data_IF_521203503238
#
_entry.id   IF_521203503238
#
_cell.length_a   1.000
_cell.length_b   1.000
_cell.length_c   1.000
_cell.angle_alpha   90.00
_cell.angle_beta   90.00
_cell.angle_gamma   90.00
#
_symmetry.space_group_name_H-M   'P 1'
#
loop_
_entity.id
_entity.type
_entity.pdbx_description
1 polymer ?
#
# COMPACT_ATOMS: atom_id res chain seq x y z
N UNK A 1 2.14 7.09 -22.09
CA UNK A 1 2.90 8.42 -21.46
C UNK A 1 2.78 9.60 -22.93
N UNK A 2 3.37 9.90 -23.26
CA UNK A 2 3.64 10.35 -24.73
C UNK A 2 2.79 10.55 -25.92
N UNK A 3 1.94 9.41 -26.36
CA UNK A 3 1.24 9.27 -26.79
C UNK A 3 -0.63 9.62 -26.28
N UNK A 4 -0.50 9.93 -24.62
CA UNK A 4 -1.45 10.35 -24.18
C UNK A 4 -1.47 11.52 -24.00
N UNK A 5 -0.06 12.60 -23.67
CA UNK A 5 -0.05 13.99 -23.52
C UNK A 5 -0.62 14.19 -24.66
N UNK A 6 -0.10 13.64 -26.09
CA UNK A 6 -0.31 14.56 -27.30
C UNK A 6 -1.91 14.31 -27.62
N UNK A 7 -2.54 12.97 -27.22
CA UNK A 7 -4.11 13.15 -27.00
C UNK A 7 -4.59 14.28 -26.38
N UNK A 8 -4.28 14.56 -25.72
CA UNK A 8 -4.69 15.29 -24.44
C UNK A 8 -4.58 17.40 -24.92
N UNK A 9 -3.69 17.45 -25.70
CA UNK A 9 -3.28 18.41 -25.91
C UNK A 9 -3.48 18.75 -27.72
N UNK A 10 -4.48 17.84 -27.90
CA UNK A 10 -4.88 17.77 -29.20
C UNK A 10 -3.80 17.54 -30.39
N UNK A 11 -2.95 17.77 -30.30
CA UNK A 11 -1.71 17.72 -31.70
C UNK A 11 -1.25 16.62 -32.22
N UNK A 12 -1.72 16.87 -33.34
CA UNK A 12 -1.06 15.53 -34.39
C UNK A 12 0.77 15.52 -34.38
N UNK A 13 0.82 13.92 -34.52
CA UNK A 13 2.25 13.41 -34.46
C UNK A 13 2.75 14.58 -35.19
N UNK A 14 4.37 15.06 -34.72
CA UNK A 14 5.43 15.89 -35.38
C UNK A 14 4.64 17.18 -35.27
N UNK A 15 3.49 17.96 -35.05
CA UNK A 15 3.45 19.03 -34.81
C UNK A 15 4.16 20.00 -33.66
N UNK A 16 5.13 20.92 -33.59
CA UNK A 16 5.56 21.28 -32.21
C UNK A 16 4.15 22.40 -31.69
N UNK A 17 3.57 21.74 -30.81
CA UNK A 17 2.57 21.75 -29.44
C UNK A 17 3.37 22.53 -28.66
N UNK A 18 2.95 23.45 -27.91
CA UNK A 18 3.66 23.67 -26.53
C UNK A 18 4.03 22.97 -25.73
N UNK A 19 4.20 21.92 -25.62
CA UNK A 19 4.60 20.65 -24.83
C UNK A 19 5.82 21.49 -23.30
N UNK A 20 5.75 21.58 -22.27
CA UNK A 20 6.67 22.10 -21.40
C UNK A 20 6.87 21.45 -20.55
N UNK A 21 8.12 20.88 -21.22
CA UNK A 21 8.87 19.65 -20.91
C UNK A 21 8.35 18.13 -19.91
N UNK A 22 9.85 17.83 -18.68
CA UNK A 22 9.50 16.96 -18.30
C UNK A 22 9.50 16.94 -16.84
N UNK A 23 8.75 16.44 -15.74
CA UNK A 23 9.01 16.21 -14.40
C UNK A 23 9.05 15.10 -14.20
N UNK A 24 10.77 15.25 -13.41
CA UNK A 24 11.22 13.91 -12.69
C UNK A 24 9.99 13.48 -11.51
N UNK A 25 9.75 12.19 -11.38
CA UNK A 25 8.35 11.33 -10.76
C UNK A 25 9.15 10.04 -10.32
N UNK A 26 9.49 10.20 -9.15
CA UNK A 26 10.10 8.72 -8.85
C UNK A 26 8.61 7.60 -8.03
N UNK A 27 8.76 6.92 -8.81
CA UNK A 27 8.32 5.42 -8.59
C UNK A 27 8.35 4.29 -7.89
N UNK A 28 7.79 3.70 -6.73
CA UNK A 28 8.71 2.45 -5.88
C UNK A 28 7.93 1.03 -6.64
N UNK A 29 8.47 0.80 -6.90
CA UNK A 29 8.04 -0.59 -7.60
C UNK A 29 8.48 -1.81 -7.24
N UNK A 30 7.87 -3.49 -7.46
CA UNK A 30 8.35 -4.05 -7.25
C UNK A 30 9.68 -4.79 -7.43
N UNK A 31 10.37 -4.15 -8.56
CA UNK A 31 11.65 -3.96 -9.08
C UNK A 31 12.69 -3.08 -8.66
N UNK A 32 12.49 -2.69 -7.57
CA UNK A 32 13.44 -1.22 -7.24
C UNK A 32 12.70 0.30 -7.52
N UNK A 33 13.14 1.33 -7.08
CA UNK A 33 13.13 2.47 -7.22
C UNK A 33 13.04 3.03 -8.73
N UNK A 34 12.08 3.56 -9.69
CA UNK A 34 12.17 3.99 -10.66
C UNK A 34 12.38 5.63 -11.00
N UNK A 35 12.87 5.84 -11.77
CA UNK A 35 13.17 7.55 -11.59
C UNK A 35 12.33 7.78 -13.31
N UNK A 36 10.76 8.36 -13.73
CA UNK A 36 9.99 8.48 -14.70
C UNK A 36 10.02 10.02 -14.82
N UNK A 37 10.36 10.16 -16.40
CA UNK A 37 9.97 11.38 -17.04
C UNK A 37 8.76 11.83 -17.32
N UNK A 38 7.81 12.52 -16.64
CA UNK A 38 6.53 12.49 -16.91
C UNK A 38 6.41 13.18 -17.28
N UNK A 39 5.94 13.33 -18.78
CA UNK A 39 5.30 14.92 -19.93
C UNK A 39 5.03 15.69 -18.89
N UNK A 40 4.80 17.01 -19.48
CA UNK A 40 4.11 17.80 -18.65
C UNK A 40 3.16 18.73 -19.84
N UNK A 41 2.04 19.58 -19.54
CA UNK A 41 1.09 19.95 -20.27
C UNK A 41 1.06 21.99 -19.50
N UNK A 42 0.77 22.60 -20.29
CA UNK A 42 0.61 24.18 -20.48
C UNK A 42 -0.63 24.58 -18.64
N UNK A 43 -1.22 23.80 -19.47
CA UNK A 43 -2.58 23.91 -18.41
C UNK A 43 -1.78 22.76 -16.67
N UNK A 44 -1.68 21.80 -17.07
CA UNK A 44 -1.29 21.07 -15.75
C UNK A 44 -1.62 20.18 -15.53
N UNK A 45 -3.21 20.12 -16.41
CA UNK A 45 -4.21 18.97 -15.66
C UNK A 45 -3.93 17.26 -16.35
N UNK A 46 -3.25 17.30 -17.06
CA UNK A 46 -2.63 16.21 -17.73
C UNK A 46 -2.02 15.06 -16.60
N UNK A 47 -1.98 14.21 -16.89
CA UNK A 47 -2.00 12.89 -16.13
C UNK A 47 -2.29 11.29 -17.11
N UNK A 48 -0.68 10.66 -16.97
CA UNK A 48 -0.89 9.63 -17.62
C UNK A 48 -1.26 8.53 -17.00
N UNK A 49 -2.33 7.75 -17.94
CA UNK A 49 -3.22 6.48 -17.37
C UNK A 49 -2.56 5.90 -16.37
N UNK A 50 -1.51 5.31 -16.30
CA UNK A 50 -0.51 4.72 -15.86
C UNK A 50 -0.28 4.77 -14.51
N UNK A 51 -0.23 6.25 -14.20
CA UNK A 51 0.07 6.58 -13.05
C UNK A 51 -0.81 7.41 -12.30
N UNK A 52 -1.85 6.93 -11.36
CA UNK A 52 -2.78 7.88 -10.65
C UNK A 52 -1.91 9.13 -10.01
N UNK A 53 -2.79 10.02 -10.06
CA UNK A 53 -2.50 11.17 -9.05
C UNK A 53 -2.20 11.21 -7.37
N UNK A 54 -0.65 11.59 -7.78
CA UNK A 54 -0.18 11.55 -6.37
C UNK A 54 0.52 10.31 -6.38
N UNK A 55 0.74 9.54 -7.23
CA UNK A 55 0.88 7.84 -6.65
C UNK A 55 2.37 7.76 -6.61
N UNK A 56 2.68 7.41 -5.00
CA UNK A 56 4.37 7.37 -4.86
C UNK A 56 4.95 5.67 -4.88
N UNK A 57 3.92 4.92 -4.89
CA UNK A 57 3.80 3.80 -4.79
C UNK A 57 3.20 2.19 -5.92
N UNK A 58 3.93 1.49 -6.62
CA UNK A 58 3.08 0.61 -7.65
C UNK A 58 2.12 0.03 -6.97
N UNK A 59 0.87 -0.21 -7.47
CA UNK A 59 0.10 -1.01 -6.99
C UNK A 59 0.55 -2.52 -6.48
N UNK A 60 0.87 -3.41 -8.02
CA UNK A 60 1.57 -4.23 -7.25
C UNK A 60 2.35 -4.35 -6.35
N UNK A 61 3.16 -3.53 -5.87
CA UNK A 61 3.81 -3.15 -4.38
C UNK A 61 2.80 -3.34 -3.31
N UNK A 62 2.26 -2.58 -3.87
CA UNK A 62 1.27 -2.59 -2.21
C UNK A 62 -0.08 -3.49 -2.33
N UNK A 63 0.13 -3.85 -2.86
CA UNK A 63 -0.58 -5.87 -3.06
C UNK A 63 0.64 -6.83 -2.29
N UNK A 64 1.52 -7.07 -2.64
CA UNK A 64 2.28 -8.44 -2.34
C UNK A 64 2.80 -7.73 -0.56
N UNK A 65 3.11 -6.19 -0.20
CA UNK A 65 3.22 -5.67 0.77
C UNK A 65 2.47 -6.69 2.02
N UNK A 66 0.45 -6.14 1.47
CA UNK A 66 -0.48 -6.50 1.64
C UNK A 66 -1.01 -8.28 2.11
N UNK A 67 -0.74 -8.75 0.85
CA UNK A 67 -0.34 -10.17 1.13
C UNK A 67 0.66 -10.63 1.85
N UNK A 68 1.53 -10.38 2.13
CA UNK A 68 2.80 -11.03 2.80
C UNK A 68 2.37 -10.88 4.39
N UNK A 69 1.55 -9.28 4.73
CA UNK A 69 1.06 -8.98 5.76
C UNK A 69 -0.23 -10.33 6.09
N UNK A 70 -0.91 -10.63 5.64
CA UNK A 70 -2.37 -11.48 5.38
C UNK A 70 -1.31 -13.12 5.90
N UNK A 71 -0.10 -13.24 5.17
CA UNK A 71 0.57 -14.63 5.61
C UNK A 71 1.02 -14.20 7.17
N UNK A 72 1.21 -13.12 7.97
CA UNK A 72 1.72 -13.25 8.99
C UNK A 72 2.82 -12.43 8.90
N UNK A 73 3.56 -12.02 8.10
CA UNK A 73 4.97 -11.49 8.51
C UNK A 73 5.09 -10.71 9.07
N UNK A 74 5.50 -10.10 9.81
CA UNK A 74 5.61 -8.97 10.66
C UNK A 74 5.96 -7.81 9.67
N UNK A 75 5.27 -6.46 10.77
CA UNK A 75 5.64 -5.26 9.95
C UNK A 75 7.13 -4.64 9.55
N UNK A 76 7.58 -5.04 10.92
CA UNK A 76 8.81 -4.89 10.90
C UNK A 76 9.47 -5.66 10.02
N UNK A 77 9.54 -6.84 9.67
CA UNK A 77 10.35 -7.64 8.94
C UNK A 77 10.26 -6.97 7.23
N UNK A 78 9.07 -6.62 7.10
CA UNK A 78 8.78 -6.10 5.93
C UNK A 78 8.81 -4.77 5.73
N UNK A 79 9.41 -3.95 6.89
CA UNK A 79 9.81 -2.78 6.55
C UNK A 79 11.96 -2.83 6.62
N UNK A 80 11.89 -3.98 6.88
CA UNK A 80 13.25 -4.27 6.57
C UNK A 80 13.69 -4.71 4.95
N UNK A 81 12.54 -5.45 4.64
CA UNK A 81 12.69 -6.21 3.07
C UNK A 81 12.94 -5.12 2.11
N UNK A 82 11.96 -4.33 2.60
CA UNK A 82 11.25 -2.78 1.41
C UNK A 82 12.73 -1.96 1.14
N UNK A 83 13.70 -1.91 2.62
CA UNK A 83 14.22 -0.77 3.08
C UNK A 83 15.53 -1.46 1.93
N UNK A 84 15.83 -3.27 2.34
CA UNK A 84 16.99 -3.17 1.16
C UNK A 84 16.62 -3.21 -0.55
N UNK A 85 15.36 -3.59 -1.08
CA UNK A 85 14.90 -3.39 -2.52
C UNK A 85 15.01 -2.36 -3.18
N UNK A 86 14.52 -1.06 -2.03
CA UNK A 86 14.08 -0.04 -2.56
C UNK A 86 14.54 1.03 -2.01
N UNK A 87 15.47 1.09 -1.58
CA UNK A 87 16.27 2.09 -0.91
C UNK A 87 15.62 3.00 -0.29
N UNK A 88 13.96 2.59 0.62
CA UNK A 88 13.15 3.41 0.96
C UNK A 88 12.60 2.89 1.89
N UNK A 89 12.91 2.45 3.33
CA UNK A 89 11.96 2.19 4.62
C UNK A 89 10.30 2.78 4.60
N UNK A 90 9.47 2.06 4.24
CA UNK A 90 8.19 2.11 4.84
C UNK A 90 7.89 1.96 6.25
N UNK A 91 7.16 2.71 6.90
CA UNK A 91 6.60 2.89 8.11
C UNK A 91 5.93 1.91 8.36
N UNK A 92 5.82 1.82 9.60
CA UNK A 92 5.28 0.68 9.95
C UNK A 92 3.13 1.14 10.29
N UNK A 93 3.31 2.28 9.95
CA UNK A 93 2.07 3.46 9.29
C UNK A 93 1.72 3.26 8.25
N UNK A 94 2.88 3.02 7.39
CA UNK A 94 2.47 3.33 5.84
C UNK A 94 1.93 1.96 5.54
N UNK A 95 2.23 0.95 6.13
CA UNK A 95 2.03 -0.47 5.62
C UNK A 95 0.58 -0.68 6.43
N UNK A 96 0.68 -0.50 7.65
CA UNK A 96 -0.55 -0.68 8.31
C UNK A 96 -1.79 -0.07 7.47
N UNK A 97 -1.95 1.21 6.44
CA UNK A 97 -2.43 1.78 5.59
C UNK A 97 -3.08 1.33 4.69
N UNK A 98 -1.83 0.37 4.04
CA UNK A 98 -2.37 -0.65 2.96
C UNK A 98 -2.99 -1.82 3.62
N UNK A 99 -2.84 -2.07 4.47
CA UNK A 99 -3.79 -3.62 5.28
C UNK A 99 -5.57 -3.11 5.60
N UNK A 100 -5.31 -1.86 5.96
CA UNK A 100 -6.73 -1.57 6.65
C UNK A 100 -8.14 -2.13 5.99
N UNK A 101 -7.93 -2.12 4.56
CA UNK A 101 -9.09 -2.69 3.93
C UNK A 101 -9.40 -4.04 4.39
N UNK A 102 -8.05 -4.63 4.28
CA UNK A 102 -8.53 -6.59 4.86
C UNK A 102 -8.38 -6.13 6.24
N UNK A 103 -7.89 -5.30 7.42
CA UNK A 103 -8.18 -5.51 8.92
C UNK A 103 -9.76 -5.00 9.10
N UNK A 104 -10.96 -4.34 8.03
CA UNK A 104 -11.98 -4.46 8.20
C UNK A 104 -12.77 -6.05 8.21
N UNK A 105 -11.95 -6.89 7.00
CA UNK A 105 -12.62 -8.21 6.43
C UNK A 105 -12.44 -9.01 7.36
N UNK A 106 -10.92 -8.90 8.50
CA UNK A 106 -10.54 -10.03 8.75
C UNK A 106 -11.44 -9.82 9.96
N UNK A 107 -11.61 -8.47 10.61
CA UNK A 107 -12.47 -8.56 12.04
C UNK A 107 -14.46 -9.00 11.50
N UNK A 108 -14.22 -8.63 10.51
CA UNK A 108 -16.12 -9.25 10.11
C UNK A 108 -16.38 -10.64 9.98
N UNK A 109 -14.59 -11.39 10.24
CA UNK A 109 -15.07 -12.92 9.69
C UNK A 109 -14.93 -14.01 10.77
N UNK A 110 -14.68 -13.10 12.15
CA UNK A 110 -15.63 -14.05 13.14
C UNK A 110 -17.06 -13.95 13.18
N UNK A 111 -17.11 -13.06 12.68
CA UNK A 111 -18.99 -12.79 12.90
C UNK A 111 -19.60 -13.48 11.27
N UNK A 112 -19.42 -14.26 10.77
CA UNK A 112 -20.19 -14.87 9.59
C UNK A 112 -21.27 -15.60 10.35
N UNK A 113 -22.23 -16.28 9.60
CA UNK A 113 -22.91 -17.09 9.46
C UNK A 113 -22.59 -18.23 9.32
N UNK A 114 -22.53 -19.27 10.66
CA UNK A 114 -22.11 -21.08 9.64
C UNK A 114 -23.07 -21.10 9.23
N UNK A 115 -23.50 -21.49 7.37
CA UNK A 115 -24.47 -21.99 6.70
C UNK A 115 -24.47 -23.02 7.15
N UNK A 116 -24.02 -24.31 7.41
CA UNK A 116 -23.91 -25.87 7.40
C UNK A 116 -23.99 -26.52 8.62
N UNK A 117 -25.32 -27.45 9.00
CA UNK A 117 -25.63 -27.89 10.75
C UNK A 117 -24.00 -28.73 10.64
N UNK A 118 -23.69 -28.54 11.56
CA UNK A 118 -22.56 -29.31 12.23
C UNK A 118 -22.47 -30.26 13.19
N UNK A 119 -22.67 -31.89 12.90
CA UNK A 119 -22.50 -32.92 13.92
C UNK A 119 -21.56 -32.58 14.52
N UNK A 120 -20.45 -32.40 14.53
CA UNK A 120 -19.03 -32.53 15.38
C UNK A 120 -18.55 -30.64 15.43
N UNK A 121 -17.83 -30.39 16.56
CA UNK A 121 -16.88 -29.24 16.27
C UNK A 121 -15.77 -29.55 16.87
N UNK A 122 -14.88 -29.81 16.41
CA UNK A 122 -13.61 -29.79 17.09
C UNK A 122 -13.29 -28.27 17.88
N UNK A 123 -13.13 -28.47 18.94
CA UNK A 123 -12.21 -27.36 19.68
C UNK A 123 -10.71 -27.40 20.03
N UNK A 124 -9.93 -26.53 19.24
CA UNK A 124 -8.37 -26.51 19.46
C UNK A 124 -7.83 -25.40 20.33
N UNK A 125 -6.72 -25.39 21.11
CA UNK A 125 -6.33 -24.25 21.50
C UNK A 125 -4.97 -24.41 21.15
N UNK A 126 -4.50 -22.81 20.86
CA UNK A 126 -3.12 -22.84 20.50
C UNK A 126 -2.76 -21.82 22.16
N UNK A 127 -1.32 -22.31 22.79
CA UNK A 127 -0.79 -21.42 23.90
C UNK A 127 0.16 -20.50 23.21
N UNK A 128 -0.37 -19.54 23.66
CA UNK A 128 0.33 -17.90 23.24
C UNK A 128 1.20 -16.95 24.03
N UNK A 129 2.34 -16.97 24.03
CA UNK A 129 3.23 -15.93 25.25
C UNK A 129 2.75 -14.82 24.68
N UNK A 130 1.98 -14.28 26.09
CA UNK A 130 1.76 -12.79 26.17
C UNK A 130 2.90 -12.09 27.30
N UNK A 131 3.59 -11.98 26.35
CA UNK A 131 5.32 -11.13 26.60
C UNK A 131 4.76 -10.11 27.75
N UNK A 132 4.78 -10.02 28.95
CA UNK A 132 4.65 -9.30 29.62
C UNK A 132 5.91 -8.27 30.10
N UNK A 133 6.01 -7.72 28.78
CA UNK A 133 6.74 -6.41 28.73
C UNK A 133 6.45 -5.00 28.98
N UNK A 134 5.76 -4.93 30.47
CA UNK A 134 5.69 -3.41 30.93
C UNK A 134 5.43 -2.02 29.94
N UNK A 135 4.03 -1.77 29.86
CA UNK A 135 3.89 -0.36 29.61
C UNK A 135 4.00 0.69 31.16
N UNK A 136 5.40 1.46 31.59
CA UNK A 136 5.00 2.37 32.24
C UNK A 136 4.99 3.77 32.06
N UNK A 137 3.95 4.17 32.51
CA UNK A 137 3.05 5.50 32.45
C UNK A 137 1.82 5.09 31.82
N UNK A 138 0.77 5.26 32.69
CA UNK A 138 0.27 6.48 33.72
C UNK A 138 -1.35 5.90 33.82
N UNK A 139 -1.30 5.43 35.25
CA UNK A 139 -2.13 6.74 36.04
C UNK A 139 -3.32 5.72 36.58
N UNK A 140 -3.84 5.57 38.03
CA UNK A 140 -4.79 5.75 38.53
C UNK A 140 -6.43 5.39 38.21
N UNK A 141 -6.91 4.59 38.99
CA UNK A 141 -8.42 4.47 39.31
C UNK A 141 -9.16 3.25 37.71
N UNK A 142 -9.86 2.42 38.87
CA UNK A 142 -11.34 2.41 39.61
C UNK A 142 -11.34 1.42 40.33
N UNK A 143 -11.92 2.18 42.00
CA UNK A 143 -12.01 1.41 42.68
C UNK A 143 -13.82 1.15 42.87
N UNK A 144 -14.52 0.62 42.42
CA UNK A 144 -16.24 0.39 43.01
C UNK A 144 -16.58 -0.92 42.64
#
# INVERSE_FOLDING_TARGET
MELERDQHIGAPPYERSVSQGYKLHQLYSQVGTLHLRVPQTRDGEFHPSILQRHQRSEKALVTALVEAYVQGVSTLKMAKVTEQLLAKQFSASTISRFSEQLDAELEAWPSRPLTQDFVYFPLGAVPSRRDHRRNGRTGGYWRS
#
